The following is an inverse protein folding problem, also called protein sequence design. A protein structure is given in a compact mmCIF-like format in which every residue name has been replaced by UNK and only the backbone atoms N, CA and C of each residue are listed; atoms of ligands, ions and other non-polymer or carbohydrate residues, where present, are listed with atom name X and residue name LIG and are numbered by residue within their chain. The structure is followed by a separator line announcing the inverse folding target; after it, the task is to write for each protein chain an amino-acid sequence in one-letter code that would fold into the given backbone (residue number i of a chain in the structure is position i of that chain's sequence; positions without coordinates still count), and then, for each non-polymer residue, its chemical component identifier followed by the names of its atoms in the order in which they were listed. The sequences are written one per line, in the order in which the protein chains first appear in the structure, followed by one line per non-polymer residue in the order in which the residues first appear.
data_IF_662245834892
#
_entry.id   IF_662245834892
#
_cell.length_a   1.000
_cell.length_b   1.000
_cell.length_c   1.000
_cell.angle_alpha   90.00
_cell.angle_beta   90.00
_cell.angle_gamma   90.00
#
_symmetry.space_group_name_H-M   'P 1'
#
loop_
_entity.id
_entity.type
_entity.pdbx_description
1 polymer ?
#
# COMPACT_ATOMS: atom_id res chain seq x y z
N UNK A 1 0.41 3.58 1.88
CA UNK A 1 -0.74 3.53 1.48
C UNK A 1 -2.23 2.92 2.27
N UNK A 2 -3.06 3.54 2.64
CA UNK A 2 -3.88 2.12 3.22
C UNK A 2 -4.53 1.38 1.79
N UNK A 3 -5.31 1.96 0.62
CA UNK A 3 -5.80 1.00 -0.05
C UNK A 3 -4.67 -0.21 -0.60
N UNK A 4 -3.43 0.12 -1.02
CA UNK A 4 -2.58 -0.57 -0.92
C UNK A 4 -2.51 -2.42 0.25
N UNK A 5 -2.49 -1.67 1.17
CA UNK A 5 -2.64 -2.87 2.15
C UNK A 5 -4.15 -3.50 2.65
N UNK A 6 -5.47 -2.96 1.92
CA UNK A 6 -6.40 -3.14 1.77
C UNK A 6 -6.30 -4.34 0.82
N UNK A 7 -6.03 -3.74 -0.07
CA UNK A 7 -6.05 -4.80 -1.90
C UNK A 7 -5.04 -5.67 -1.75
N UNK A 8 -3.92 -5.65 -0.85
CA UNK A 8 -3.08 -6.87 -1.12
C UNK A 8 -3.29 -8.11 -0.03
N UNK A 9 -4.64 -7.85 0.49
CA UNK A 9 -4.95 -8.81 1.43
C UNK A 9 -4.01 -9.92 2.68
N UNK A 10 -2.90 -8.91 2.71
CA UNK A 10 -2.28 -9.64 4.15
C UNK A 10 -1.99 -9.01 5.44
N UNK A 11 -3.12 -9.56 6.50
CA UNK A 11 -3.58 -8.94 7.81
C UNK A 11 -2.31 -8.18 8.59
N UNK A 12 -1.28 -9.64 8.40
CA UNK A 12 0.22 -8.78 8.90
C UNK A 12 0.18 -7.31 8.80
N UNK A 13 0.10 -6.70 7.82
CA UNK A 13 0.38 -5.81 7.27
C UNK A 13 0.21 -4.31 7.80
N UNK A 14 -1.42 -4.50 8.64
CA UNK A 14 -1.82 -4.04 9.47
C UNK A 14 -1.41 -3.37 10.70
N UNK A 15 -0.45 -4.00 11.43
CA UNK A 15 -0.35 -3.87 12.66
C UNK A 15 1.40 -3.00 12.13
N UNK A 16 2.14 -3.12 11.68
CA UNK A 16 3.56 -2.23 10.80
C UNK A 16 2.81 -0.82 10.30
N UNK A 17 3.49 -0.22 11.10
CA UNK A 17 3.98 1.34 11.05
C UNK A 17 4.00 1.57 9.48
N UNK A 18 3.69 2.79 9.15
CA UNK A 18 2.96 2.94 7.73
C UNK A 18 4.55 3.08 6.87
N UNK A 19 5.49 4.17 7.65
CA UNK A 19 6.65 4.24 7.33
C UNK A 19 7.36 3.49 6.89
N UNK A 20 7.47 2.60 8.06
CA UNK A 20 8.29 0.91 8.09
C UNK A 20 7.88 0.08 7.08
N UNK A 21 5.91 0.12 6.73
CA UNK A 21 5.85 -0.27 5.41
C UNK A 21 6.40 0.31 4.14
N UNK A 22 6.61 1.45 3.74
CA UNK A 22 7.16 2.12 3.16
C UNK A 22 8.79 1.86 2.17
N UNK A 23 9.79 1.89 3.49
CA UNK A 23 10.79 1.03 3.22
C UNK A 23 10.56 -0.61 3.39
N UNK A 24 9.97 -1.87 3.55
CA UNK A 24 10.57 -2.84 3.84
C UNK A 24 9.71 -3.77 2.90
N UNK A 25 8.50 -3.54 2.21
CA UNK A 25 7.65 -3.98 1.22
C UNK A 25 7.10 -2.93 -0.01
N UNK A 26 7.50 -3.91 -1.07
CA UNK A 26 7.47 -3.28 -2.75
C UNK A 26 6.43 -4.30 -3.12
N UNK A 27 5.58 -3.40 -4.08
CA UNK A 27 4.84 -4.25 -4.88
C UNK A 27 5.64 -3.87 -6.23
N UNK A 28 5.69 -5.20 -7.09
CA UNK A 28 6.07 -5.27 -8.28
C UNK A 28 5.08 -4.64 -9.35
N UNK A 29 5.67 -4.09 -10.07
CA UNK A 29 5.18 -3.49 -11.53
C UNK A 29 3.83 -4.01 -12.06
N UNK A 30 4.13 -5.12 -12.48
CA UNK A 30 3.20 -5.53 -12.63
C UNK A 30 1.93 -6.49 -12.12
N UNK A 31 1.46 -5.85 -11.03
CA UNK A 31 0.36 -6.12 -10.46
C UNK A 31 -0.23 -4.27 -10.73
N UNK A 32 0.30 -3.63 -11.77
CA UNK A 32 -0.76 -2.48 -11.91
C UNK A 32 -0.52 -2.60 -13.55
N UNK A 33 -2.02 -1.88 -13.82
CA UNK A 33 -1.99 -1.87 -15.25
C UNK A 33 -1.42 -1.22 -15.69
N UNK A 34 -1.70 -0.74 -17.67
CA UNK A 34 -0.35 0.32 -17.83
C UNK A 34 -0.83 1.49 -17.70
N UNK A 35 -2.81 1.83 -17.55
CA UNK A 35 -3.04 3.29 -17.06
C UNK A 35 -2.67 3.63 -15.66
N UNK A 36 -2.15 2.54 -15.01
CA UNK A 36 -1.56 3.01 -13.65
C UNK A 36 -0.13 3.97 -13.74
N UNK A 37 0.47 3.92 -14.88
CA UNK A 37 1.61 4.85 -14.67
C UNK A 37 1.37 6.10 -15.30
N UNK A 38 2.78 6.72 -15.09
CA UNK A 38 2.74 7.75 -15.49
C UNK A 38 3.87 7.96 -16.77
N UNK A 39 3.84 8.70 -17.54
CA UNK A 39 4.03 8.65 -19.25
C UNK A 39 4.55 7.66 -19.83
N UNK A 40 4.99 7.84 -20.81
CA UNK A 40 5.04 6.87 -22.05
C UNK A 40 6.08 5.97 -21.82
N UNK A 41 7.66 6.13 -21.04
CA UNK A 41 7.53 4.72 -20.20
C UNK A 41 7.60 3.81 -18.64
N UNK A 42 6.42 4.26 -18.61
CA UNK A 42 6.26 3.47 -17.36
C UNK A 42 7.16 3.53 -16.08
N UNK A 43 7.99 4.47 -16.16
CA UNK A 43 8.84 4.28 -14.75
C UNK A 43 7.83 4.57 -13.39
N UNK A 44 6.78 5.44 -13.39
CA UNK A 44 6.84 5.97 -11.89
C UNK A 44 4.87 5.63 -12.41
N UNK A 45 4.23 5.36 -10.71
CA UNK A 45 3.02 5.38 -10.60
C UNK A 45 2.18 6.43 -10.68
N UNK A 46 0.70 7.15 -10.88
CA UNK A 46 0.11 7.63 -10.52
C UNK A 46 -0.24 7.76 -8.80
N UNK A 47 0.17 9.05 -8.27
CA UNK A 47 -0.74 8.85 -7.08
C UNK A 47 -1.86 8.15 -6.78
N UNK A 48 -2.22 7.82 -6.99
CA UNK A 48 -3.69 7.50 -7.25
C UNK A 48 -4.26 5.70 -7.80
N UNK A 49 -2.73 5.51 -7.93
CA UNK A 49 -2.51 3.67 -8.30
C UNK A 49 -2.84 3.10 -7.75
N UNK A 50 -3.60 1.78 -7.31
CA UNK A 50 -3.34 0.54 -6.39
C UNK A 50 -3.28 -0.79 -7.09
N UNK A 51 -2.84 -1.53 -6.38
CA UNK A 51 -2.49 -2.66 -7.42
C UNK A 51 -4.05 -3.53 -7.61
N UNK A 52 -4.18 -3.85 -8.76
CA UNK A 52 -5.13 -4.74 -9.41
C UNK A 52 -5.16 -6.69 -9.61
N UNK A 53 -4.01 -6.11 -10.21
CA UNK A 53 -3.65 -7.93 -11.26
C UNK A 53 -2.91 -8.60 -10.06
N UNK A 54 -3.70 -9.86 -9.77
CA UNK A 54 -3.37 -10.81 -8.93
C UNK A 54 -3.07 -11.87 -9.57
N UNK A 55 -2.02 -13.15 -9.71
CA UNK A 55 -2.07 -14.52 -9.93
C UNK A 55 -2.82 -15.42 -9.64
N UNK A 56 -3.42 -15.01 -8.54
CA UNK A 56 -4.70 -15.81 -7.23
C UNK A 56 -5.54 -14.93 -6.92
N UNK A 57 -7.09 -15.54 -6.78
CA UNK A 57 -7.67 -14.58 -6.16
C UNK A 57 -7.18 -14.09 -4.67
N UNK A 58 -7.03 -12.35 -4.85
CA UNK A 58 -6.96 -12.19 -3.14
C UNK A 58 -8.21 -11.66 -2.78
N UNK A 59 -7.89 -11.63 -1.66
CA UNK A 59 -8.96 -11.55 -0.45
C UNK A 59 -8.73 -10.07 0.24
N UNK A 60 -9.26 -8.93 -0.39
CA UNK A 60 -9.14 -7.49 0.21
C UNK A 60 -9.89 -7.53 1.76
N UNK A 61 -8.48 -6.99 2.84
CA UNK A 61 -9.04 -6.90 3.83
C UNK A 61 -9.88 -6.28 4.23
N UNK A 62 -10.89 -6.31 5.48
CA UNK A 62 -12.43 -5.81 5.74
C UNK A 62 -11.83 -4.44 6.45
N UNK A 63 -13.15 -3.19 5.79
CA UNK A 63 -12.77 -2.35 6.97
C UNK A 63 -12.48 -2.80 8.59
N UNK A 64 -12.84 -3.19 9.07
CA UNK A 64 -13.19 -3.61 10.41
C UNK A 64 -11.61 -3.97 11.14
N UNK A 65 -10.85 -4.87 9.95
CA UNK A 65 -9.57 -5.41 10.08
C UNK A 65 -8.59 -4.28 9.53
N UNK A 66 -9.22 -3.23 8.42
CA UNK A 66 -8.24 -2.17 8.59
C UNK A 66 -8.25 -1.01 9.65
N UNK A 67 -9.13 -1.08 10.71
CA UNK A 67 -9.37 -0.06 11.59
C UNK A 67 -8.36 0.06 12.43
N UNK A 68 -7.17 -0.96 12.51
CA UNK A 68 -5.82 -1.29 13.28
C UNK A 68 -4.57 -0.55 12.37
N UNK A 69 -4.89 -0.16 11.53
CA UNK A 69 -4.02 0.75 10.40
C UNK A 69 -3.77 2.05 10.58
N UNK A 70 -3.01 2.16 11.15
CA UNK A 70 -2.14 3.36 11.78
C UNK A 70 -1.68 3.96 10.58
N UNK A 71 -1.99 4.74 9.66
CA UNK A 71 -1.80 5.84 8.60
C UNK A 71 -1.27 6.94 9.19
N UNK A 72 0.10 7.04 10.26
CA UNK A 72 1.17 8.09 10.47
C UNK A 72 0.05 9.25 11.08
N UNK A 73 0.37 9.16 12.82
CA UNK A 73 0.30 10.31 13.25
C UNK A 73 1.54 10.82 12.60
N UNK A 74 2.01 12.40 12.75
CA UNK A 74 2.80 13.32 12.68
C UNK A 74 4.02 12.92 13.80
N UNK A 75 5.42 12.73 13.99
CA UNK A 75 6.12 12.23 14.63
C UNK A 75 5.94 13.25 16.02
N UNK A 76 5.71 13.11 16.94
CA UNK A 76 5.91 13.60 18.23
C UNK A 76 7.32 13.84 18.22
N UNK A 77 7.75 14.84 17.86
CA UNK A 77 9.26 15.23 18.52
C UNK A 77 9.34 15.26 19.46
N UNK A 78 9.19 14.29 20.94
CA UNK A 78 9.91 14.23 22.67
C UNK A 78 11.45 15.07 22.28
N UNK A 79 11.55 16.95 22.09
CA UNK A 79 12.58 16.94 22.16
C UNK A 79 13.17 16.86 23.95
N UNK A 80 14.30 16.27 23.79
CA UNK A 80 15.10 15.98 24.95
C UNK A 80 15.66 16.97 25.96
#
# INVERSE_FOLDING_TARGET
CRAWVQRVGVPDLVHLPVEKLSEIRYVCGCHFREEDFTGLHKKKLKKIAVPSIFPSPVIALTDEIMKEFQSGNPLKITTI
#
